data_IF_591591213779
#
_entry.id   IF_591591213779
#
_cell.length_a   1.000
_cell.length_b   1.000
_cell.length_c   1.000
_cell.angle_alpha   90.00
_cell.angle_beta   90.00
_cell.angle_gamma   90.00
#
_symmetry.space_group_name_H-M   'P 1'
#
loop_
_entity.id
_entity.type
_entity.pdbx_description
1 polymer ?
#
# COMPACT_ATOMS: atom_id res chain seq x y z
N UNK A 1 2.36 -17.06 15.97
CA UNK A 1 1.83 -15.70 15.41
C UNK A 1 1.87 -15.81 13.70
N UNK A 2 1.25 -16.18 13.05
CA UNK A 2 1.13 -16.34 11.92
C UNK A 2 0.99 -15.11 10.93
N UNK A 3 2.53 -14.78 10.40
CA UNK A 3 2.55 -14.02 9.48
C UNK A 3 1.94 -14.74 8.49
N UNK A 4 1.13 -13.97 8.20
CA UNK A 4 0.38 -14.30 6.46
C UNK A 4 0.64 -13.57 5.41
N UNK A 5 0.88 -13.86 4.23
CA UNK A 5 1.27 -13.48 2.90
C UNK A 5 0.65 -12.06 2.99
N UNK A 6 -0.45 -11.76 3.35
CA UNK A 6 -1.01 -10.86 2.93
C UNK A 6 -0.86 -9.67 4.05
N UNK A 7 0.26 -9.98 5.43
CA UNK A 7 1.14 -9.18 6.01
C UNK A 7 2.28 -8.81 5.78
N UNK A 8 2.91 -9.18 5.12
CA UNK A 8 4.50 -9.44 3.96
C UNK A 8 3.75 -7.92 2.92
N UNK A 9 2.77 -8.53 2.28
CA UNK A 9 2.49 -6.92 1.34
C UNK A 9 2.25 -6.25 1.99
N UNK A 10 1.46 -6.23 2.77
CA UNK A 10 1.43 -4.60 3.68
C UNK A 10 2.70 -3.75 4.39
N UNK A 11 3.66 -4.90 4.43
CA UNK A 11 4.83 -4.25 4.67
C UNK A 11 5.51 -3.68 3.53
N UNK A 12 5.55 -4.49 2.74
CA UNK A 12 6.47 -4.05 1.16
C UNK A 12 5.79 -2.62 0.83
N UNK A 13 4.18 -2.43 1.17
CA UNK A 13 3.82 -0.96 0.86
C UNK A 13 4.17 0.24 1.56
N UNK A 14 3.80 -0.22 2.95
CA UNK A 14 5.25 0.52 3.90
C UNK A 14 6.31 1.23 3.71
N UNK A 15 6.93 0.16 3.85
CA UNK A 15 8.70 0.16 3.27
C UNK A 15 8.48 0.84 2.28
N UNK A 16 7.97 1.23 0.46
CA UNK A 16 7.63 1.64 -0.60
C UNK A 16 7.10 3.21 -0.03
N UNK A 17 6.64 3.39 0.87
CA UNK A 17 6.16 4.61 1.12
C UNK A 17 6.96 5.40 2.10
N UNK A 18 7.79 5.18 2.98
CA UNK A 18 8.39 5.27 3.67
C UNK A 18 9.64 6.03 2.62
N UNK A 19 10.16 5.09 1.96
CA UNK A 19 11.61 5.25 0.79
C UNK A 19 11.18 6.10 -0.08
N UNK A 20 9.73 6.68 -0.39
CA UNK A 20 9.51 7.40 -1.43
C UNK A 20 9.15 9.16 -0.52
N UNK A 21 9.29 9.23 0.59
CA UNK A 21 8.96 10.59 1.20
C UNK A 21 8.19 10.39 2.02
N UNK A 22 6.90 9.32 2.32
CA UNK A 22 5.87 9.40 2.65
C UNK A 22 4.70 9.53 1.68
N UNK A 23 4.88 9.49 0.45
CA UNK A 23 3.64 9.75 -0.45
C UNK A 23 3.84 8.54 -1.57
N UNK A 24 2.70 7.81 -2.01
CA UNK A 24 2.87 6.68 -3.07
C UNK A 24 1.53 7.54 -3.98
N UNK A 25 2.01 8.10 -5.45
CA UNK A 25 0.94 8.72 -6.22
C UNK A 25 0.02 7.23 -6.97
N UNK A 26 -0.24 6.03 -6.45
CA UNK A 26 -1.26 5.10 -6.54
C UNK A 26 -2.23 4.75 -5.59
N UNK A 27 -3.21 4.72 -6.32
CA UNK A 27 -4.78 4.76 -5.76
C UNK A 27 -5.92 3.40 -6.35
N UNK A 28 -6.69 3.31 -6.17
CA UNK A 28 -7.73 2.52 -7.06
C UNK A 28 -7.93 2.60 -8.84
N UNK A 29 -7.53 4.48 -9.28
CA UNK A 29 -7.39 4.51 -10.61
C UNK A 29 -6.29 4.15 -11.14
N UNK A 30 -5.40 3.02 -10.48
CA UNK A 30 -3.99 3.03 -10.94
C UNK A 30 -4.28 1.50 -11.68
N UNK A 31 -3.66 1.26 -12.73
CA UNK A 31 -3.76 0.08 -13.21
C UNK A 31 -3.43 -1.13 -12.87
N UNK A 32 -3.88 -2.06 -13.48
CA UNK A 32 -3.15 -3.30 -12.42
C UNK A 32 -2.00 -3.91 -13.08
N UNK A 33 -1.48 -3.77 -13.93
CA UNK A 33 -0.12 -3.73 -14.80
C UNK A 33 0.73 -2.80 -13.92
N UNK A 34 0.59 -1.59 -13.67
CA UNK A 34 1.63 -0.79 -12.81
C UNK A 34 1.52 -0.91 -11.71
N UNK A 35 0.77 -1.69 -10.73
CA UNK A 35 0.65 -1.76 -9.59
C UNK A 35 1.63 -3.34 -8.94
N UNK A 36 1.11 -4.45 -10.87
CA UNK A 36 2.18 -5.54 -10.72
C UNK A 36 3.32 -5.01 -10.93
N UNK A 37 3.70 -4.27 -11.85
CA UNK A 37 5.27 -3.98 -12.04
C UNK A 37 6.27 -3.41 -11.03
N UNK A 38 5.47 -2.78 -10.51
CA UNK A 38 5.79 -1.73 -8.73
C UNK A 38 5.55 -2.62 -7.74
N UNK A 39 4.88 -3.45 -7.62
CA UNK A 39 4.75 -3.84 -6.13
C UNK A 39 4.96 -5.84 -5.97
N UNK A 40 5.23 -6.19 -7.23
CA UNK A 40 4.74 -7.60 -7.65
C UNK A 40 3.80 -8.07 -7.08
N UNK A 41 2.56 -7.60 -7.23
CA UNK A 41 1.56 -7.94 -6.19
C UNK A 41 0.06 -7.48 -7.57
N UNK A 42 -0.76 -8.45 -7.37
CA UNK A 42 -2.36 -8.24 -7.48
C UNK A 42 -2.63 -6.90 -7.47
N UNK A 43 -4.15 -6.16 -8.15
CA UNK A 43 -4.50 -5.20 -7.71
C UNK A 43 -5.47 -5.41 -6.57
N UNK A 44 -6.15 -6.53 -6.91
CA UNK A 44 -6.27 -7.27 -5.22
C UNK A 44 -5.98 -7.05 -4.40
N UNK A 45 -4.46 -7.73 -4.01
CA UNK A 45 -3.80 -8.26 -2.72
C UNK A 45 -3.71 -6.29 -2.60
N UNK A 46 -3.23 -5.91 -3.44
CA UNK A 46 -2.43 -4.38 -3.11
C UNK A 46 -3.90 -3.56 -2.17
N UNK A 47 -5.17 -3.86 -2.76
CA UNK A 47 -6.12 -3.27 -2.13
C UNK A 47 -6.21 -3.77 -0.85
N UNK A 48 -6.21 -4.94 -0.32
CA UNK A 48 -6.47 -5.42 0.40
C UNK A 48 -4.99 -5.16 1.72
N UNK A 49 -3.79 -5.12 1.48
CA UNK A 49 -2.84 -4.60 1.86
C UNK A 49 -2.83 -3.24 2.47
N UNK A 50 -3.40 -2.41 1.52
CA UNK A 50 -3.62 -0.66 1.63
C UNK A 50 -4.79 -0.66 2.66
N UNK A 51 -5.71 -1.19 2.69
CA UNK A 51 -7.01 -1.39 3.28
C UNK A 51 -6.65 -1.75 4.63
N UNK A 52 -5.30 -2.70 5.22
CA UNK A 52 -5.09 -3.13 6.07
C UNK A 52 -3.75 -1.75 7.08
N UNK A 53 -3.15 -1.39 6.33
CA UNK A 53 -2.41 -0.05 6.99
C UNK A 53 -3.50 0.66 7.17
N UNK A 54 -4.28 1.21 6.50
CA UNK A 54 -5.37 2.21 6.92
C UNK A 54 -6.11 1.96 8.28
N UNK A 55 -6.36 0.56 8.47
CA UNK A 55 -7.36 0.11 9.57
C UNK A 55 -6.09 0.18 11.02
N UNK A 56 -4.94 0.03 10.57
CA UNK A 56 -3.74 -0.27 11.44
C UNK A 56 -3.61 1.73 11.52
N UNK A 57 -4.33 2.22 11.15
CA UNK A 57 -3.91 3.86 10.90
C UNK A 57 -2.27 4.38 10.73
N UNK A 58 -2.18 3.47 10.32
CA UNK A 58 -0.60 3.71 9.76
C UNK A 58 -0.37 4.47 8.22
N UNK A 59 -1.13 4.62 7.10
CA UNK A 59 -1.44 5.48 6.35
C UNK A 59 -2.44 6.45 5.80
N UNK A 60 -2.92 7.15 5.05
CA UNK A 60 -4.22 8.07 5.04
C UNK A 60 -4.47 7.55 3.22
N UNK A 61 -5.26 7.12 2.31
CA UNK A 61 -5.87 7.11 1.30
C UNK A 61 -6.57 7.96 1.07
N UNK A 62 -6.08 8.53 -0.39
CA UNK A 62 -6.61 9.73 -1.05
C UNK A 62 -6.91 9.33 -2.67
N UNK A 63 -7.59 10.26 -3.58
CA UNK A 63 -7.98 9.92 -4.76
C UNK A 63 -6.45 10.42 -5.48
N UNK A 64 -5.86 10.70 -5.15
CA UNK A 64 -4.58 11.32 -5.34
C UNK A 64 -3.36 10.04 -5.57
N UNK A 65 -3.62 9.15 -4.23
CA UNK A 65 -2.94 8.11 -4.06
C UNK A 65 -2.53 7.96 -2.23
N UNK A 66 -1.50 7.30 -1.64
CA UNK A 66 -1.82 6.78 -0.09
C UNK A 66 -0.62 7.54 0.06
N UNK A 67 -0.81 8.07 1.04
CA UNK A 67 0.30 8.47 2.43
C UNK A 67 0.18 8.13 3.59
N UNK A 68 1.86 8.81 3.99
CA UNK A 68 1.75 8.13 5.52
C UNK A 68 1.22 8.96 6.08
N UNK A 69 0.45 8.44 7.37
CA UNK A 69 -0.07 9.35 8.37
C UNK A 69 1.10 9.33 9.16
N UNK A 70 1.23 10.79 9.38
CA UNK A 70 2.15 11.56 10.52
C UNK A 70 1.32 11.73 11.34
N UNK A 71 1.95 11.47 12.88
CA UNK A 71 1.11 12.15 13.61
C UNK A 71 1.93 13.74 14.19
#
# INVERSE_FOLDING_TARGET
>A
KTHTKMDDDAEVIYKRLVKAGGFLPYSDKTSPNVIKETFNMSKGSFKIAVGRLYKRDLITISDKGIGLKRD
#
